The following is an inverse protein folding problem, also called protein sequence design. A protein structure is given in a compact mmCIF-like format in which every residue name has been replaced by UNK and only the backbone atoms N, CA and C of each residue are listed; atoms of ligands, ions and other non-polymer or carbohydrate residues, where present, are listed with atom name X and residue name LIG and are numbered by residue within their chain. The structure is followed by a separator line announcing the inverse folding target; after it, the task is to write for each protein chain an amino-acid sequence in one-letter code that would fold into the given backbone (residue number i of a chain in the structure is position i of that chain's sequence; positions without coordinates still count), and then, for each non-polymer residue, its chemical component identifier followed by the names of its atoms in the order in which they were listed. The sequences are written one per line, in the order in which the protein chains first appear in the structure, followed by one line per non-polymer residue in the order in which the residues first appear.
data_IF_197198181100
#
_entry.id   IF_197198181100
#
_cell.length_a   1.000
_cell.length_b   1.000
_cell.length_c   1.000
_cell.angle_alpha   90.00
_cell.angle_beta   90.00
_cell.angle_gamma   90.00
#
_symmetry.space_group_name_H-M   'P 1'
#
loop_
_entity.id
_entity.type
_entity.pdbx_description
1 polymer ?
#
# COMPACT_ATOMS: atom_id res chain seq x y z
N UNK A 1 58.09 21.28 69.49
CA UNK A 1 56.93 20.13 68.78
C UNK A 1 57.38 19.17 67.81
N UNK A 2 57.65 17.57 68.13
CA UNK A 2 57.90 17.07 67.67
C UNK A 2 56.84 16.23 66.94
N UNK A 3 56.25 16.36 65.53
CA UNK A 3 54.99 15.69 65.01
C UNK A 3 55.95 14.44 64.51
N UNK A 4 54.93 13.55 65.42
CA UNK A 4 55.19 12.19 65.49
C UNK A 4 54.75 11.71 63.78
N UNK A 5 55.59 11.12 63.37
CA UNK A 5 55.58 10.63 62.39
C UNK A 5 54.21 10.28 61.62
N UNK A 6 53.38 9.30 62.54
CA UNK A 6 52.38 8.63 62.09
C UNK A 6 51.36 9.85 61.81
N UNK A 7 51.05 11.05 62.56
CA UNK A 7 50.15 12.46 62.35
C UNK A 7 50.57 12.53 60.81
N UNK A 8 51.92 12.60 60.33
CA UNK A 8 52.30 12.88 58.80
C UNK A 8 51.52 11.78 57.95
N UNK A 9 51.44 10.64 58.37
CA UNK A 9 51.13 9.57 57.02
C UNK A 9 49.73 9.45 57.64
N UNK A 10 48.83 9.85 58.49
CA UNK A 10 47.56 10.08 58.75
C UNK A 10 47.07 10.95 57.31
N UNK A 11 48.04 12.02 57.73
CA UNK A 11 47.31 13.68 56.87
C UNK A 11 47.65 13.38 55.49
N UNK A 12 49.00 12.53 55.40
CA UNK A 12 49.09 12.07 53.76
C UNK A 12 48.10 11.27 53.54
N UNK A 13 47.42 10.19 53.74
CA UNK A 13 46.55 9.43 53.36
C UNK A 13 45.16 9.96 53.52
N UNK A 14 45.08 10.57 54.55
CA UNK A 14 43.36 11.93 54.23
C UNK A 14 43.49 12.65 52.65
N UNK A 15 44.49 13.27 52.89
CA UNK A 15 44.90 13.64 51.33
C UNK A 15 44.48 13.15 50.20
N UNK A 16 45.41 11.62 50.04
CA UNK A 16 45.10 10.78 48.94
C UNK A 16 43.81 10.68 49.06
N UNK A 17 42.72 10.29 49.91
CA UNK A 17 41.60 9.46 49.94
C UNK A 17 40.90 10.60 49.19
N UNK A 18 41.13 12.01 49.84
CA UNK A 18 39.97 12.98 49.28
C UNK A 18 40.36 13.43 47.90
N UNK A 19 41.52 13.11 47.55
CA UNK A 19 41.97 13.57 45.89
C UNK A 19 41.66 12.30 45.60
N UNK A 20 41.43 11.03 45.50
CA UNK A 20 40.70 9.87 44.94
C UNK A 20 38.93 10.10 44.92
N UNK A 21 38.10 10.88 46.00
CA UNK A 21 37.07 11.08 46.10
C UNK A 21 36.47 12.14 44.79
N UNK A 22 37.63 12.76 44.91
CA UNK A 22 37.03 14.09 43.97
C UNK A 22 37.14 14.15 42.67
N UNK A 23 38.50 12.90 42.06
CA UNK A 23 38.43 12.27 41.15
C UNK A 23 37.28 11.42 40.56
N UNK A 24 36.91 10.35 41.52
CA UNK A 24 36.26 9.97 41.17
C UNK A 24 34.34 10.73 40.89
N UNK A 25 34.03 11.94 41.82
CA UNK A 25 33.39 12.39 42.05
C UNK A 25 33.28 13.71 40.56
N UNK A 26 34.54 13.52 39.87
CA UNK A 26 34.41 14.20 38.83
C UNK A 26 34.10 13.58 37.46
N UNK A 27 34.67 12.43 37.45
CA UNK A 27 34.17 11.13 36.64
C UNK A 27 33.06 10.65 36.69
N UNK A 28 31.69 10.98 37.63
CA UNK A 28 30.47 10.12 37.39
C UNK A 28 29.84 11.64 36.90
N UNK A 29 29.87 12.70 37.22
CA UNK A 29 29.55 13.79 36.73
C UNK A 29 29.83 14.11 35.31
N UNK A 30 31.46 13.53 34.72
CA UNK A 30 31.09 13.71 33.33
C UNK A 30 30.54 12.65 32.72
N UNK A 31 30.48 11.68 33.02
CA UNK A 31 29.52 10.10 33.19
C UNK A 31 27.85 10.58 32.68
N UNK A 32 27.40 11.28 34.08
CA UNK A 32 26.04 11.98 33.99
C UNK A 32 26.22 12.71 32.58
N UNK A 33 26.99 13.63 32.26
CA UNK A 33 26.75 14.70 31.46
C UNK A 33 26.57 14.07 30.20
N UNK A 34 27.21 13.00 30.02
CA UNK A 34 27.68 12.46 28.19
C UNK A 34 25.98 11.25 28.43
N UNK A 35 25.81 10.95 29.56
CA UNK A 35 24.30 10.14 29.68
C UNK A 35 23.12 11.22 29.18
N UNK A 36 22.57 12.51 30.02
CA UNK A 36 22.28 13.43 29.69
C UNK A 36 22.32 14.27 28.15
N UNK A 37 23.34 14.31 27.75
CA UNK A 37 23.75 14.67 26.03
C UNK A 37 23.40 13.68 24.91
N UNK A 38 22.96 12.18 25.70
CA UNK A 38 22.40 10.86 24.82
C UNK A 38 20.69 11.22 25.39
N UNK A 39 20.65 11.50 26.11
CA UNK A 39 19.32 11.56 26.46
C UNK A 39 18.57 12.82 25.50
N UNK A 40 19.94 13.87 25.27
CA UNK A 40 19.21 15.16 24.79
C UNK A 40 19.23 14.65 22.98
N UNK A 41 19.88 13.58 22.41
CA UNK A 41 20.02 12.93 21.55
C UNK A 41 18.85 12.07 21.50
N UNK A 42 17.84 11.97 21.88
CA UNK A 42 16.34 11.32 21.41
C UNK A 42 15.98 12.48 19.55
N UNK A 43 16.45 11.56 19.01
CA UNK A 43 15.34 12.65 17.82
C UNK A 43 14.25 12.66 18.33
N UNK A 44 13.72 14.08 18.17
CA UNK A 44 12.84 14.94 18.36
C UNK A 44 12.23 14.62 16.90
N UNK A 45 11.11 13.52 16.22
CA UNK A 45 10.39 13.74 15.64
C UNK A 45 10.06 15.20 15.13
N UNK A 46 10.78 15.99 14.65
CA UNK A 46 9.93 17.70 13.86
C UNK A 46 8.66 17.70 13.84
N UNK A 47 8.14 17.72 14.56
CA UNK A 47 6.16 18.17 13.94
C UNK A 47 6.13 19.00 12.49
N UNK A 48 6.93 18.67 11.36
CA UNK A 48 6.93 19.07 10.42
C UNK A 48 5.47 18.65 9.71
N UNK A 49 4.47 19.19 10.15
CA UNK A 49 3.15 19.02 9.41
C UNK A 49 3.73 18.84 8.14
N UNK A 50 3.18 17.78 6.59
CA UNK A 50 3.15 18.62 5.48
C UNK A 50 1.81 19.71 5.25
N UNK A 51 2.49 20.28 4.67
CA UNK A 51 1.59 21.82 3.95
C UNK A 51 1.26 21.42 2.61
N UNK A 52 0.02 20.99 2.25
CA UNK A 52 -0.76 21.21 0.58
C UNK A 52 -1.28 22.57 0.26
N UNK A 53 -1.22 23.19 -0.67
CA UNK A 53 -2.14 24.25 -1.19
C UNK A 53 -3.35 23.80 -2.29
N UNK A 54 -3.98 23.98 -2.55
CA UNK A 54 -4.88 23.48 -3.57
C UNK A 54 -4.86 24.62 -4.86
N UNK A 55 -5.52 24.17 -5.59
CA UNK A 55 -6.03 25.79 -6.41
C UNK A 55 -6.30 27.14 -6.10
N UNK A 56 -7.19 26.97 -5.31
CA UNK A 56 -8.02 28.26 -4.56
C UNK A 56 -7.24 28.33 -3.11
N UNK A 57 -6.07 28.13 -3.17
CA UNK A 57 -5.08 28.82 -2.02
C UNK A 57 -5.54 28.27 -0.68
N UNK A 58 -6.12 27.35 -0.41
CA UNK A 58 -6.62 27.10 0.85
C UNK A 58 -5.58 25.90 1.00
N UNK A 59 -4.85 26.29 2.46
CA UNK A 59 -3.32 25.35 3.08
C UNK A 59 -4.37 23.78 3.77
N UNK A 60 -3.55 22.75 3.80
CA UNK A 60 -4.18 21.23 4.00
C UNK A 60 -2.95 21.00 4.88
N UNK A 61 -3.09 20.97 6.22
CA UNK A 61 -2.25 20.57 6.72
C UNK A 61 -2.32 19.30 7.54
N UNK A 62 -1.19 18.03 7.08
CA UNK A 62 -0.96 16.43 7.32
C UNK A 62 0.34 16.14 8.18
N UNK A 63 -0.03 15.15 9.61
CA UNK A 63 0.46 14.94 10.32
C UNK A 63 0.00 13.38 10.41
N UNK A 64 0.82 12.47 11.34
CA UNK A 64 0.72 11.19 11.68
C UNK A 64 -0.61 10.81 12.50
N UNK A 65 -1.45 12.31 13.04
CA UNK A 65 -2.35 12.00 13.94
C UNK A 65 -3.33 12.37 13.46
N UNK A 66 -3.37 12.19 11.98
CA UNK A 66 -4.65 12.91 11.09
C UNK A 66 -5.38 11.23 11.18
N UNK A 67 -6.74 11.65 10.46
CA UNK A 67 -7.66 10.65 10.64
C UNK A 67 -7.95 10.18 9.18
N UNK A 68 -6.46 9.36 8.31
CA UNK A 68 -5.97 8.69 7.57
C UNK A 68 -7.44 7.26 7.76
N UNK A 69 -7.87 7.29 5.67
CA UNK A 69 -8.72 6.44 5.97
C UNK A 69 -8.07 5.20 5.06
N UNK A 70 -8.33 4.10 5.65
CA UNK A 70 -7.01 2.73 4.96
C UNK A 70 -7.70 1.50 4.19
N UNK A 71 -8.28 1.73 2.90
CA UNK A 71 -9.43 0.86 2.43
C UNK A 71 -8.49 -0.56 1.80
N UNK A 72 -9.17 -1.70 1.79
CA UNK A 72 -8.16 -2.71 1.85
C UNK A 72 -9.01 -4.11 1.43
N UNK A 73 -7.99 -5.45 1.44
CA UNK A 73 -9.38 -6.43 1.30
C UNK A 73 -8.21 -7.53 0.07
N UNK A 74 -8.61 -8.66 -0.07
CA UNK A 74 -8.36 -9.45 -1.18
C UNK A 74 -8.29 -9.01 -2.72
N UNK A 75 -7.77 -8.36 -3.70
CA UNK A 75 -8.03 -7.78 -4.41
C UNK A 75 -9.78 -8.82 -5.18
N UNK A 76 -10.00 -7.74 -6.35
CA UNK A 76 -11.16 -8.31 -6.76
C UNK A 76 -12.31 -8.12 -5.69
N UNK A 77 -12.79 -7.59 -4.92
CA UNK A 77 -13.28 -7.64 -3.53
C UNK A 77 -14.30 -6.10 -3.43
N UNK A 78 -14.29 -5.35 -5.04
CA UNK A 78 -14.78 -4.40 -4.68
C UNK A 78 -14.16 -2.95 -3.79
N UNK A 79 -12.95 -2.86 -3.90
CA UNK A 79 -12.07 -2.25 -3.17
C UNK A 79 -12.39 -0.84 -4.02
N UNK A 80 -11.79 -0.82 -5.32
CA UNK A 80 -11.95 0.37 -6.32
C UNK A 80 -13.45 1.12 -6.03
N UNK A 81 -14.46 0.29 -6.03
CA UNK A 81 -15.78 0.78 -6.06
C UNK A 81 -15.88 1.37 -4.33
N UNK A 82 -15.75 0.81 -3.28
CA UNK A 82 -15.39 1.45 -2.09
C UNK A 82 -15.07 3.20 -2.14
N UNK A 83 -13.61 3.14 -2.39
CA UNK A 83 -12.98 4.19 -2.61
C UNK A 83 -13.40 4.86 -3.36
N UNK A 84 -13.84 4.87 -4.58
CA UNK A 84 -14.41 5.59 -5.60
C UNK A 84 -15.57 6.34 -5.48
N UNK A 85 -16.52 5.72 -4.12
CA UNK A 85 -17.82 5.81 -3.73
C UNK A 85 -17.15 7.52 -2.28
N UNK A 86 -16.18 7.40 -2.19
CA UNK A 86 -15.15 8.07 -1.06
C UNK A 86 -14.56 9.29 -2.08
N UNK A 87 -14.14 8.84 -2.96
CA UNK A 87 -13.23 10.47 -3.77
C UNK A 87 -14.35 11.17 -4.19
N UNK A 88 -16.17 10.86 -4.30
CA UNK A 88 -16.58 11.51 -4.70
C UNK A 88 -17.33 11.83 -3.95
N UNK A 89 -17.10 11.62 -2.24
CA UNK A 89 -17.55 12.78 -1.03
C UNK A 89 -16.42 14.31 -1.31
N UNK A 90 -16.75 15.49 -1.19
CA UNK A 90 -16.41 16.67 -1.43
C UNK A 90 -14.86 16.77 -0.37
N UNK A 91 -15.32 16.34 0.89
CA UNK A 91 -14.17 16.37 1.91
C UNK A 91 -13.12 15.20 1.69
N UNK A 92 -13.52 14.17 0.73
CA UNK A 92 -12.18 12.68 1.10
C UNK A 92 -11.59 12.57 -0.24
N UNK A 93 -10.56 12.24 -0.45
CA UNK A 93 -9.75 12.04 -1.31
C UNK A 93 -8.90 10.76 -0.96
N UNK A 94 -9.12 9.49 -1.60
CA UNK A 94 -8.36 8.29 -1.59
C UNK A 94 -7.36 8.23 -3.37
N UNK A 95 -7.59 8.47 -4.83
CA UNK A 95 -6.79 8.26 -4.99
C UNK A 95 -6.59 7.12 -5.93
N UNK A 96 -5.78 6.76 -6.67
CA UNK A 96 -5.10 5.46 -7.27
C UNK A 96 -4.61 4.50 -5.87
N UNK A 97 -4.58 3.36 -7.04
CA UNK A 97 -3.53 2.37 -6.11
C UNK A 97 -2.11 2.64 -5.96
N UNK A 98 -1.47 3.11 -4.67
CA UNK A 98 -0.03 3.70 -5.03
C UNK A 98 1.41 2.54 -5.06
N UNK A 99 0.85 1.36 -5.02
CA UNK A 99 1.77 0.38 -5.17
C UNK A 99 2.94 0.20 -4.10
N UNK A 100 3.30 1.26 -3.96
CA UNK A 100 4.66 1.48 -3.12
C UNK A 100 4.68 0.88 -1.80
N UNK A 101 3.22 1.65 -1.51
CA UNK A 101 3.08 1.55 0.02
C UNK A 101 2.97 -0.05 0.44
N UNK A 102 2.37 -0.89 -0.09
CA UNK A 102 2.45 -2.26 0.51
C UNK A 102 3.69 -2.75 0.14
N UNK A 103 4.96 -2.38 -0.75
CA UNK A 103 6.36 -3.06 -0.70
C UNK A 103 6.89 -2.50 0.37
N UNK A 104 6.96 -1.10 0.85
CA UNK A 104 7.65 -0.69 2.10
C UNK A 104 7.24 -1.51 2.96
N UNK A 105 5.93 -2.04 3.52
CA UNK A 105 5.10 -2.80 3.88
C UNK A 105 5.51 -3.96 4.49
N UNK A 106 5.85 -4.45 3.56
CA UNK A 106 6.04 -6.47 3.00
C UNK A 106 8.18 -6.37 3.55
N UNK A 107 8.49 -5.17 2.86
CA UNK A 107 10.07 -5.31 3.22
C UNK A 107 10.20 -4.40 4.66
N UNK A 108 9.78 -3.64 5.69
CA UNK A 108 9.47 -3.64 6.93
C UNK A 108 9.45 -4.92 7.70
N UNK A 109 8.22 -5.30 7.27
CA UNK A 109 7.66 -6.88 7.93
C UNK A 109 8.72 -7.84 7.68
N UNK A 110 9.46 -8.00 7.00
CA UNK A 110 10.69 -8.94 6.41
C UNK A 110 11.63 -8.41 7.68
N UNK A 111 12.24 -7.45 7.34
CA UNK A 111 13.15 -7.15 8.62
C UNK A 111 12.73 -7.71 10.26
N UNK A 112 11.39 -7.40 10.73
CA UNK A 112 11.10 -7.83 11.61
C UNK A 112 11.17 -8.92 11.99
N UNK A 113 10.38 -10.03 10.89
CA UNK A 113 10.34 -11.19 10.76
C UNK A 113 11.74 -12.45 11.24
N UNK A 114 12.92 -11.58 10.64
CA UNK A 114 13.90 -11.94 10.51
C UNK A 114 14.88 -11.29 11.83
N UNK A 115 14.80 -12.23 13.16
CA UNK A 115 15.37 -12.15 14.12
C UNK A 115 17.00 -11.57 14.45
N UNK A 116 17.73 -12.38 13.30
CA UNK A 116 19.35 -11.87 12.93
C UNK A 116 19.53 -10.11 12.37
N UNK A 117 18.48 -10.03 11.43
CA UNK A 117 18.41 -8.84 10.71
C UNK A 117 18.17 -7.83 11.64
N UNK A 118 16.84 -8.02 12.79
CA UNK A 118 16.59 -7.23 14.02
C UNK A 118 17.41 -6.83 14.79
N UNK A 119 18.70 -7.84 15.28
CA UNK A 119 19.43 -7.93 15.77
C UNK A 119 20.83 -6.42 15.57
N UNK A 120 20.83 -7.17 14.12
CA UNK A 120 21.68 -6.23 13.37
C UNK A 120 21.40 -4.76 13.24
N UNK A 121 19.98 -4.55 12.83
CA UNK A 121 19.63 -3.11 12.77
C UNK A 121 19.41 -2.58 13.82
N UNK A 122 19.27 -3.40 15.13
CA UNK A 122 19.01 -2.36 16.65
C UNK A 122 20.61 -2.46 16.81
N UNK A 123 21.53 -3.36 16.48
CA UNK A 123 23.09 -3.53 17.02
C UNK A 123 23.65 -1.66 16.49
N UNK A 124 22.97 -1.42 15.16
CA UNK A 124 23.68 -0.03 13.83
C UNK A 124 22.51 1.05 14.90
N UNK A 125 21.66 1.32 15.12
CA UNK A 125 20.73 2.17 15.74
C UNK A 125 19.47 2.32 15.00
N UNK A 126 19.31 1.60 14.11
CA UNK A 126 17.74 1.52 13.78
C UNK A 126 16.98 0.77 14.34
N UNK A 127 16.67 1.41 15.60
CA UNK A 127 15.35 0.75 16.21
C UNK A 127 14.22 0.75 15.49
N UNK A 128 12.78 -0.09 16.11
CA UNK A 128 12.01 0.08 15.66
C UNK A 128 10.98 1.47 15.97
N UNK A 129 11.39 2.22 16.98
CA UNK A 129 11.34 3.92 16.64
C UNK A 129 12.12 4.41 15.09
N UNK A 130 13.27 4.25 15.60
CA UNK A 130 13.53 4.99 13.93
C UNK A 130 12.90 4.68 12.68
N UNK A 131 12.36 2.94 12.70
CA UNK A 131 11.82 2.56 11.52
C UNK A 131 10.08 3.02 11.33
N UNK A 132 9.95 2.95 12.54
CA UNK A 132 8.77 3.68 12.34
C UNK A 132 8.14 5.03 11.99
N UNK A 133 9.36 6.01 12.32
CA UNK A 133 9.51 7.21 12.34
C UNK A 133 9.48 7.58 10.77
N UNK A 134 10.42 7.09 10.22
CA UNK A 134 10.60 6.67 8.83
C UNK A 134 9.78 6.20 7.90
N UNK A 135 9.08 5.29 8.20
CA UNK A 135 8.05 4.56 7.52
C UNK A 135 6.45 5.73 7.88
N UNK A 136 6.04 6.41 8.62
CA UNK A 136 5.21 7.22 9.28
C UNK A 136 5.63 8.41 8.13
N UNK A 137 6.83 9.02 7.78
CA UNK A 137 6.90 9.74 6.83
C UNK A 137 7.19 9.28 4.92
N UNK A 138 7.36 8.49 4.76
CA UNK A 138 7.29 7.86 3.89
C UNK A 138 5.92 7.63 3.69
N UNK A 139 4.95 6.69 4.39
CA UNK A 139 3.54 6.79 3.80
C UNK A 139 2.65 7.89 3.78
N UNK A 140 3.14 8.89 4.46
CA UNK A 140 2.42 9.84 4.50
C UNK A 140 2.73 11.15 3.56
N UNK A 141 3.84 11.20 3.25
CA UNK A 141 4.34 11.84 1.85
C UNK A 141 3.61 11.39 0.88
N UNK A 142 3.56 9.77 0.66
CA UNK A 142 2.96 9.14 -0.44
C UNK A 142 1.44 9.68 -0.81
N UNK A 143 0.64 9.59 0.42
CA UNK A 143 -0.35 9.69 0.45
C UNK A 143 -0.80 10.95 0.60
N UNK A 144 0.15 11.87 1.01
CA UNK A 144 -0.83 13.49 0.85
C UNK A 144 -0.13 13.35 -0.34
N UNK A 145 0.94 13.68 -1.09
CA UNK A 145 1.46 14.32 -2.76
C UNK A 145 0.75 13.85 -4.07
N UNK A 146 0.58 12.21 -3.51
CA UNK A 146 -0.06 11.62 -5.00
C UNK A 146 -1.22 11.82 -5.70
N UNK A 147 -1.83 12.65 -4.97
CA UNK A 147 -2.99 13.18 -5.52
C UNK A 147 -3.57 14.66 -5.21
N UNK A 148 -4.74 15.27 -5.55
CA UNK A 148 -5.39 16.73 -5.17
C UNK A 148 -5.75 16.69 -3.47
N UNK A 149 -4.91 17.99 -2.82
CA UNK A 149 -5.04 17.38 -1.43
C UNK A 149 -6.76 17.33 -0.38
N UNK A 150 -6.88 17.07 0.21
CA UNK A 150 -8.22 17.01 0.95
C UNK A 150 -8.53 16.85 2.51
N UNK A 151 -9.64 17.27 3.05
CA UNK A 151 -9.42 17.31 4.49
C UNK A 151 -9.40 16.21 4.95
N UNK A 152 -10.17 15.23 4.78
CA UNK A 152 -9.49 13.47 4.95
C UNK A 152 -8.85 12.88 3.83
N UNK A 153 -7.79 11.99 4.05
CA UNK A 153 -7.08 11.47 2.91
C UNK A 153 -7.33 10.44 3.46
N UNK A 154 -7.56 9.12 2.13
CA UNK A 154 -7.93 8.46 2.16
C UNK A 154 -6.92 7.25 1.04
N UNK A 155 -6.14 6.09 1.34
CA UNK A 155 -5.29 5.16 0.75
C UNK A 155 -6.32 3.82 0.09
N UNK A 156 -6.05 3.49 -0.52
CA UNK A 156 -6.38 1.93 -1.52
C UNK A 156 -5.52 1.52 -2.21
N UNK A 157 -5.09 -0.09 -0.83
CA UNK A 157 -3.99 -0.55 -1.71
C UNK A 157 -3.93 -2.00 -1.20
N UNK A 158 -4.87 -2.79 -2.32
CA UNK A 158 -5.45 -3.93 -1.17
C UNK A 158 -4.63 -4.64 0.10
N UNK A 159 -3.61 -5.00 -0.46
CA UNK A 159 -2.78 -5.95 0.86
C UNK A 159 -2.11 -4.47 1.55
N UNK A 160 -2.35 -3.72 1.71
CA UNK A 160 -1.77 -2.90 3.13
C UNK A 160 -2.64 -3.18 4.18
N UNK A 161 -3.86 -3.94 4.29
CA UNK A 161 -4.74 -4.81 5.29
C UNK A 161 -3.89 -5.74 6.19
N UNK A 162 -2.69 -6.32 4.90
CA UNK A 162 -2.34 -7.53 5.66
C UNK A 162 -1.28 -6.67 6.88
N UNK A 163 -1.71 -5.30 7.58
CA UNK A 163 -0.47 -4.82 8.00
C UNK A 163 -1.08 -3.33 8.85
N UNK A 164 -2.73 -3.65 8.95
CA UNK A 164 -3.43 -2.97 9.52
C UNK A 164 -2.87 -2.39 10.95
N UNK A 165 -2.66 -3.59 11.59
CA UNK A 165 -2.45 -3.74 12.90
C UNK A 165 -0.99 -2.39 13.17
N UNK A 166 -0.42 -2.87 12.27
CA UNK A 166 1.18 -2.01 12.46
C UNK A 166 0.71 -0.97 11.92
N UNK A 167 -0.25 -0.32 11.08
CA UNK A 167 -0.48 1.35 10.55
C UNK A 167 -1.28 1.58 11.86
N UNK A 168 -2.11 1.02 12.57
CA UNK A 168 -2.99 1.68 13.07
C UNK A 168 -1.85 1.67 14.47
N UNK A 169 -0.84 1.43 14.44
CA UNK A 169 0.41 2.10 15.42
C UNK A 169 1.14 2.83 14.78
N UNK A 170 1.08 2.85 13.47
CA UNK A 170 1.71 4.21 12.77
C UNK A 170 1.08 5.59 12.93
N UNK A 171 -0.55 5.34 12.90
CA UNK A 171 -1.09 5.98 12.58
C UNK A 171 -2.85 6.16 13.78
N UNK A 172 -2.49 6.81 14.76
CA UNK A 172 -3.76 6.17 15.90
C UNK A 172 -4.85 6.67 15.68
N UNK A 173 -5.08 7.71 14.90
CA UNK A 173 -6.67 8.05 14.47
C UNK A 173 -6.89 7.37 13.51
N UNK A 174 -5.94 6.71 12.59
CA UNK A 174 -6.33 6.31 11.29
C UNK A 174 -7.45 4.90 11.59
N UNK A 175 -8.71 4.90 10.80
CA UNK A 175 -9.66 3.93 11.06
C UNK A 175 -9.62 2.87 8.81
N UNK A 176 -9.73 1.53 8.98
CA UNK A 176 -9.65 0.63 8.22
C UNK A 176 -11.11 0.20 7.65
N UNK A 177 -11.41 0.35 6.23
CA UNK A 177 -12.14 -0.49 5.63
C UNK A 177 -11.69 -1.73 5.28
N UNK A 178 -12.25 -2.65 5.54
CA UNK A 178 -12.10 -4.02 5.04
C UNK A 178 -12.79 -4.71 4.06
N UNK A 179 -12.55 -4.51 2.90
CA UNK A 179 -13.46 -4.97 1.72
C UNK A 179 -13.92 -6.83 1.94
N UNK A 180 -14.68 -7.37 2.44
CA UNK A 180 -15.04 -8.77 2.60
C UNK A 180 -15.77 -8.68 0.64
N UNK A 181 -15.78 -10.03 0.02
CA UNK A 181 -16.49 -10.08 -0.95
C UNK A 181 -16.39 -12.03 -0.77
N UNK A 182 -17.77 -12.46 -1.38
CA UNK A 182 -17.50 -13.95 -1.54
C UNK A 182 -16.44 -14.41 -2.41
N UNK A 183 -15.03 -15.47 -1.55
CA UNK A 183 -14.28 -15.87 -2.11
C UNK A 183 -14.36 -16.65 -3.79
N UNK A 184 -15.37 -17.48 -3.88
CA UNK A 184 -15.66 -17.96 -5.58
C UNK A 184 -15.78 -16.20 -6.51
N UNK A 185 -16.93 -15.59 -6.50
CA UNK A 185 -16.42 -14.28 -6.82
C UNK A 185 -15.44 -13.40 -6.77
N UNK A 186 -14.51 -13.22 -6.04
CA UNK A 186 -13.30 -12.94 -5.98
C UNK A 186 -12.15 -13.61 -7.35
N UNK A 187 -11.75 -14.83 -6.74
CA UNK A 187 -11.37 -15.50 -7.24
C UNK A 187 -12.10 -15.94 -8.95
N UNK A 188 -13.12 -15.88 -9.44
CA UNK A 188 -13.49 -15.83 -10.57
C UNK A 188 -13.30 -14.60 -11.24
N UNK A 189 -13.65 -13.53 -10.64
CA UNK A 189 -13.12 -12.34 -11.47
C UNK A 189 -10.94 -12.18 -11.36
N UNK A 190 -10.27 -12.44 -10.64
CA UNK A 190 -9.07 -12.52 -11.00
C UNK A 190 -8.72 -13.81 -11.96
N UNK A 191 -9.38 -15.13 -12.37
CA UNK A 191 -9.11 -15.63 -13.14
C UNK A 191 -9.58 -15.59 -14.87
N UNK A 192 -10.62 -15.02 -14.56
CA UNK A 192 -11.24 -14.89 -16.29
C UNK A 192 -10.59 -13.59 -16.30
N UNK A 193 -10.32 -12.36 -15.79
CA UNK A 193 -9.63 -11.41 -15.97
C UNK A 193 -8.28 -11.76 -16.08
N UNK A 194 -7.63 -12.01 -15.35
CA UNK A 194 -6.08 -12.46 -15.59
C UNK A 194 -5.12 -11.09 -15.25
N UNK A 195 -5.85 -11.09 -13.69
CA UNK A 195 -5.64 -9.91 -12.37
C UNK A 195 -4.35 -10.59 -12.09
N UNK A 196 -3.04 -10.74 -12.19
CA UNK A 196 -1.90 -10.85 -11.39
C UNK A 196 -1.86 -10.79 -10.40
N UNK A 197 -1.89 -11.61 -9.27
CA UNK A 197 -1.73 -11.20 -8.19
C UNK A 197 -0.13 -12.22 -7.44
N UNK A 198 0.84 -11.65 -6.65
CA UNK A 198 2.11 -12.52 -6.85
C UNK A 198 2.01 -13.48 -5.70
N UNK A 199 2.38 -14.65 -6.23
CA UNK A 199 2.27 -16.06 -5.71
C UNK A 199 0.58 -16.68 -5.88
N UNK A 200 -0.03 -16.16 -6.75
CA UNK A 200 -1.52 -16.74 -6.90
C UNK A 200 -1.50 -17.83 -8.61
N UNK A 201 -1.70 -18.55 -8.51
CA UNK A 201 -1.78 -19.46 -10.24
C UNK A 201 -3.25 -19.47 -10.33
N UNK A 202 -2.99 -18.39 -11.72
CA UNK A 202 -4.60 -18.02 -12.20
C UNK A 202 -4.80 -19.43 -13.29
N UNK A 203 -4.43 -20.40 -13.16
CA UNK A 203 -4.75 -21.58 -13.99
C UNK A 203 -5.38 -22.30 -13.11
N UNK A 204 -5.64 -22.33 -11.73
CA UNK A 204 -6.17 -23.36 -10.46
C UNK A 204 -7.26 -22.60 -9.63
N UNK A 205 -8.41 -22.72 -9.69
CA UNK A 205 -9.74 -22.22 -8.22
C UNK A 205 -8.90 -22.82 -7.38
N UNK A 206 -8.43 -23.81 -7.33
CA UNK A 206 -8.54 -24.42 -6.24
C UNK A 206 -7.29 -23.43 -5.33
N UNK A 207 -6.28 -23.23 -5.90
CA UNK A 207 -5.05 -22.29 -5.60
C UNK A 207 -5.27 -20.99 -4.80
N UNK A 208 -5.94 -20.28 -6.19
CA UNK A 208 -6.56 -19.15 -5.94
C UNK A 208 -7.50 -18.87 -4.46
N UNK A 209 -8.42 -20.18 -4.68
CA UNK A 209 -9.08 -19.87 -3.35
C UNK A 209 -8.68 -20.14 -2.13
N UNK A 210 -7.63 -21.26 -2.15
CA UNK A 210 -6.67 -21.28 -1.02
C UNK A 210 -5.61 -20.32 -0.48
N UNK A 211 -4.98 -19.32 -1.43
CA UNK A 211 -4.29 -18.49 -1.44
C UNK A 211 -5.32 -16.92 -0.67
N UNK A 212 -6.82 -17.04 -1.46
CA UNK A 212 -7.79 -15.99 -0.95
C UNK A 212 -8.07 -15.98 0.69
N UNK A 213 -8.73 -17.60 0.67
CA UNK A 213 -8.98 -17.70 2.11
C UNK A 213 -7.69 -17.60 3.07
N UNK A 214 -6.40 -17.51 2.46
CA UNK A 214 -5.31 -17.36 3.77
C UNK A 214 -4.71 -15.76 3.78
N UNK A 215 -5.09 -15.14 3.00
CA UNK A 215 -5.53 -13.80 2.79
C UNK A 215 -5.69 -13.14 3.65
N UNK A 216 -7.81 -13.16 3.45
CA UNK A 216 -8.13 -12.92 3.92
C UNK A 216 -8.63 -13.11 5.57
N UNK A 217 -8.09 -14.19 5.94
CA UNK A 217 -7.96 -14.89 7.49
C UNK A 217 -7.07 -13.89 7.76
N UNK A 218 -5.86 -13.50 7.71
CA UNK A 218 -4.48 -12.43 8.46
C UNK A 218 -5.99 -11.15 8.21
N UNK A 219 -6.36 -10.82 7.03
CA UNK A 219 -6.65 -9.16 6.90
C UNK A 219 -7.47 -9.19 8.16
N UNK A 220 -8.67 -10.38 8.10
CA UNK A 220 -9.93 -10.25 9.48
C UNK A 220 -8.94 -10.50 10.55
N UNK A 221 -8.15 -11.31 10.53
CA UNK A 221 -8.07 -11.00 12.26
C UNK A 221 -7.33 -9.83 12.53
N UNK A 222 -7.01 -9.04 11.93
CA UNK A 222 -6.24 -7.97 12.26
C UNK A 222 -7.64 -7.21 12.05
N UNK A 223 -8.37 -6.85 11.24
CA UNK A 223 -9.66 -6.00 11.98
C UNK A 223 -10.04 -6.32 12.69
N UNK A 224 -10.15 -7.59 13.27
CA UNK A 224 -11.16 -8.04 14.75
C UNK A 224 -9.62 -7.59 15.93
N UNK A 225 -8.40 -7.72 16.05
CA UNK A 225 -7.29 -7.13 16.37
C UNK A 225 -7.45 -5.49 16.96
N UNK A 226 -7.85 -4.89 15.87
CA UNK A 226 -7.72 -3.14 16.06
C UNK A 226 -8.87 -2.64 17.01
N UNK A 227 -10.27 -3.88 16.64
CA UNK A 227 -11.31 -3.49 16.94
C UNK A 227 -12.25 -2.43 16.05
N UNK A 228 -13.93 -2.90 16.45
CA UNK A 228 -14.79 -2.24 15.73
C UNK A 228 -14.82 -0.87 15.44
N UNK A 229 -14.40 0.07 16.96
CA UNK A 229 -14.18 1.39 16.32
C UNK A 229 -12.90 1.67 15.53
N UNK A 230 -12.17 1.22 14.91
CA UNK A 230 -11.25 1.59 14.38
C UNK A 230 -11.13 0.73 13.09
N UNK A 231 -11.74 -0.61 12.49
CA UNK A 231 -11.53 -1.49 11.30
C UNK A 231 -13.20 -1.71 11.46
N UNK A 232 -13.52 -1.58 10.45
CA UNK A 232 -15.17 -2.00 9.57
C UNK A 232 -14.44 -3.11 8.16
N UNK A 233 -15.77 -4.10 9.05
CA UNK A 233 -15.69 -5.34 7.32
C UNK A 233 -16.96 -4.78 6.47
N UNK A 234 -16.78 -3.95 5.50
CA UNK A 234 -17.41 -3.86 4.50
C UNK A 234 -17.54 -5.02 3.72
N UNK A 235 -19.27 -5.43 3.31
CA UNK A 235 -19.59 -6.69 2.41
C UNK A 235 -20.17 -6.20 1.41
N UNK A 236 -19.32 -6.55 0.10
CA UNK A 236 -19.11 -5.99 -1.11
C UNK A 236 -20.85 -6.22 -1.94
N UNK A 237 -21.29 -7.25 -1.61
CA UNK A 237 -22.88 -7.60 -2.12
C UNK A 237 -23.83 -6.70 -1.33
N UNK A 238 -23.65 -6.39 -0.05
CA UNK A 238 -24.41 -5.91 1.05
C UNK A 238 -24.42 -3.85 0.55
N UNK A 239 -22.79 -3.20 -0.08
CA UNK A 239 -22.60 -2.48 -0.37
C UNK A 239 -23.10 -2.08 -1.93
N UNK A 240 -23.27 -3.49 -2.72
CA UNK A 240 -23.90 -3.27 -4.37
C UNK A 240 -25.46 -3.40 -3.99
N UNK A 241 -26.25 -4.09 -3.28
CA UNK A 241 -27.53 -4.58 -2.48
C UNK A 241 -27.83 -2.66 -2.32
N UNK A 242 -27.76 -2.61 -1.20
CA UNK A 242 -27.71 -1.63 -0.23
C UNK A 242 -27.03 -0.32 -0.21
N UNK A 243 -26.41 0.76 -1.40
CA UNK A 243 -25.43 1.70 -1.33
C UNK A 243 -25.64 2.38 -0.41
N UNK A 244 -27.03 3.13 -0.33
CA UNK A 244 -27.04 4.15 0.58
C UNK A 244 -26.90 3.55 2.10
N UNK A 245 -27.70 2.70 2.24
CA UNK A 245 -27.76 2.44 3.66
C UNK A 245 -25.78 1.93 4.24
N UNK A 246 -25.28 1.20 3.32
CA UNK A 246 -24.16 0.91 3.96
C UNK A 246 -23.25 1.95 3.53
N UNK A 247 -23.22 3.04 2.87
CA UNK A 247 -22.33 4.52 2.82
C UNK A 247 -22.99 5.25 4.13
N UNK A 248 -24.37 5.15 4.53
CA UNK A 248 -24.14 5.99 5.73
C UNK A 248 -23.53 4.88 6.74
N UNK A 249 -23.94 3.88 7.09
CA UNK A 249 -22.64 3.10 8.10
C UNK A 249 -21.48 3.35 8.06
N UNK A 250 -21.13 3.28 6.73
CA UNK A 250 -19.38 4.48 6.68
C UNK A 250 -19.18 4.91 7.37
N UNK A 251 -19.82 6.01 6.59
CA UNK A 251 -19.73 7.80 7.05
C UNK A 251 -19.81 7.99 8.31
N UNK A 252 -21.00 7.10 9.08
CA UNK A 252 -20.99 7.13 10.47
C UNK A 252 -19.78 6.76 11.33
N UNK A 253 -19.02 5.57 10.68
CA UNK A 253 -17.94 4.90 10.94
C UNK A 253 -16.87 5.91 11.29
N UNK A 254 -16.64 6.25 9.73
CA UNK A 254 -15.46 7.48 9.69
C UNK A 254 -15.61 8.54 10.54
N UNK A 255 -16.65 8.73 10.95
CA UNK A 255 -17.18 10.65 11.73
C UNK A 255 -17.15 11.30 10.40
N UNK A 256 -17.67 11.08 9.83
CA UNK A 256 -17.63 11.85 8.43
C UNK A 256 -19.47 12.69 7.91
N UNK A 257 -19.13 14.04 7.65
CA UNK A 257 -20.45 13.95 7.53
C UNK A 257 -21.53 13.29 6.11
N UNK A 258 -22.54 13.07 6.26
CA UNK A 258 -23.55 12.72 4.84
C UNK A 258 -23.12 13.24 3.49
N UNK A 259 -22.68 12.76 2.42
CA UNK A 259 -22.97 14.09 0.75
C UNK A 259 -23.51 12.68 0.33
N UNK A 260 -24.70 13.13 -0.57
CA UNK A 260 -25.63 12.54 -1.52
C UNK A 260 -24.31 12.02 -2.65
N UNK A 261 -23.63 12.49 -3.29
CA UNK A 261 -22.66 12.68 -4.31
C UNK A 261 -21.73 10.63 -3.93
N UNK A 262 -21.90 10.27 -2.93
CA UNK A 262 -21.63 8.69 -2.70
C UNK A 262 -22.20 7.98 -3.58
N UNK A 263 -23.64 8.63 -3.84
CA UNK A 263 -23.92 7.36 -4.59
C UNK A 263 -24.04 7.43 -6.18
N UNK A 264 -23.37 8.93 -6.57
CA UNK A 264 -23.40 9.22 -7.52
C UNK A 264 -21.93 9.56 -8.26
N UNK A 265 -21.26 8.75 -8.34
CA UNK A 265 -19.70 7.78 -8.14
C UNK A 265 -19.07 8.61 -9.84
N UNK A 266 -20.08 8.13 -10.60
CA UNK A 266 -20.09 7.86 -11.94
C UNK A 266 -19.84 9.21 -12.45
N UNK A 267 -20.45 10.37 -11.88
CA UNK A 267 -20.84 11.86 -12.44
C UNK A 267 -19.46 12.85 -11.96
N UNK A 268 -18.74 12.19 -11.75
CA UNK A 268 -17.98 12.75 -10.27
C UNK A 268 -16.46 12.19 -11.21
N UNK A 269 -16.40 11.49 -12.53
CA UNK A 269 -15.15 11.28 -12.95
C UNK A 269 -14.68 11.82 -13.42
N UNK A 270 -13.15 12.23 -13.01
CA UNK A 270 -11.89 13.52 -13.62
C UNK A 270 -12.48 14.59 -13.63
N UNK A 271 -13.19 15.05 -12.79
CA UNK A 271 -13.77 16.04 -12.12
C UNK A 271 -13.23 16.86 -11.27
N UNK A 272 -12.34 17.80 -10.87
CA UNK A 272 -11.73 18.47 -9.79
C UNK A 272 -12.72 18.19 -8.49
N UNK A 273 -11.75 17.22 -7.34
CA UNK A 273 -12.51 17.06 -5.69
C UNK A 273 -13.25 15.56 -6.38
N UNK A 274 -13.50 15.21 -7.41
CA UNK A 274 -14.30 13.75 -7.46
C UNK A 274 -13.09 12.65 -7.85
N UNK A 275 -13.46 11.79 -8.50
CA UNK A 275 -13.13 10.63 -8.40
C UNK A 275 -11.90 10.38 -9.68
N UNK A 276 -10.42 10.15 -9.05
CA UNK A 276 -9.54 9.88 -9.69
C UNK A 276 -9.20 8.40 -10.39
N UNK A 277 -9.15 7.96 -11.80
CA UNK A 277 -8.97 6.99 -12.33
C UNK A 277 -7.88 6.95 -12.94
N UNK A 278 -7.02 5.80 -12.33
CA UNK A 278 -6.01 4.85 -13.52
C UNK A 278 -6.06 4.34 -14.93
N UNK A 279 -5.90 4.83 -16.04
CA UNK A 279 -6.49 3.94 -17.22
C UNK A 279 -5.93 2.76 -17.12
N UNK A 280 -4.75 2.01 -16.47
CA UNK A 280 -4.35 1.19 -16.66
C UNK A 280 -4.22 0.07 -15.29
N UNK A 281 -5.73 0.77 -14.44
CA UNK A 281 -5.76 -0.19 -13.08
C UNK A 281 -7.49 -1.05 -13.74
N UNK A 282 -7.21 -1.96 -13.44
CA UNK A 282 -7.69 -3.58 -14.01
C UNK A 282 -9.56 -3.45 -13.53
N UNK A 283 -9.51 -2.43 -12.67
CA UNK A 283 -10.86 -2.24 -12.50
C UNK A 283 -11.38 -1.04 -13.03
N UNK A 284 -10.90 0.05 -13.61
CA UNK A 284 -11.15 1.00 -14.14
C UNK A 284 -12.98 0.49 -15.02
N UNK A 285 -12.47 0.03 -16.01
CA UNK A 285 -13.86 0.01 -16.65
C UNK A 285 -15.34 -0.68 -16.52
N UNK A 286 -14.79 -0.87 -15.11
CA UNK A 286 -16.32 -1.50 -14.06
C UNK A 286 -16.55 0.13 -13.25
N UNK A 287 -15.90 0.36 -12.49
CA UNK A 287 -15.60 2.05 -11.46
C UNK A 287 -16.42 2.93 -12.80
N UNK A 288 -16.04 3.20 -13.88
CA UNK A 288 -17.07 4.52 -14.71
C UNK A 288 -18.48 3.74 -14.89
N UNK A 289 -19.16 2.83 -14.19
CA UNK A 289 -20.34 2.53 -14.59
C UNK A 289 -21.11 2.70 -12.95
N UNK A 290 -22.79 3.19 -12.72
CA UNK A 290 -22.87 3.09 -11.78
C UNK A 290 -22.83 2.00 -10.44
N UNK A 291 -23.27 1.94 -9.54
CA UNK A 291 -23.21 0.98 -8.80
C UNK A 291 -24.70 0.28 -9.22
N UNK A 292 -23.92 -1.39 -9.77
CA UNK A 292 -24.74 -2.51 -10.33
C UNK A 292 -24.91 -4.12 -9.97
N UNK A 293 -25.49 -4.26 -10.10
CA UNK A 293 -25.46 -5.72 -9.84
C UNK A 293 -25.14 -7.01 -10.51
N UNK A 294 -24.53 -6.38 -12.03
CA UNK A 294 -23.94 -7.31 -13.29
C UNK A 294 -23.09 -8.62 -12.19
N UNK A 295 -22.19 -7.75 -11.37
CA UNK A 295 -21.02 -8.46 -10.99
C UNK A 295 -21.30 -9.54 -9.19
N UNK A 296 -22.62 -9.97 -9.12
CA UNK A 296 -22.66 -10.47 -7.78
C UNK A 296 -22.42 -12.12 -7.97
N UNK A 297 -23.43 -12.46 -9.00
CA UNK A 297 -23.56 -14.22 -9.10
C UNK A 297 -22.63 -14.53 -10.49
N UNK A 298 -22.30 -13.95 -11.55
CA UNK A 298 -20.94 -13.98 -12.78
C UNK A 298 -20.80 -15.22 -12.28
N UNK A 299 -19.70 -15.95 -11.11
CA UNK A 299 -19.24 -16.83 -10.70
C UNK A 299 -19.83 -18.11 -10.51
N UNK A 300 -21.10 -18.27 -10.83
CA UNK A 300 -21.74 -19.88 -10.94
C UNK A 300 -21.75 -19.97 -12.07
N UNK A 301 -21.82 -21.42 -11.98
CA UNK A 301 -21.67 -22.51 -13.10
C UNK A 301 -19.76 -22.37 -13.76
N UNK A 302 -18.65 -21.66 -13.42
CA UNK A 302 -17.52 -21.67 -13.74
C UNK A 302 -16.43 -21.88 -12.32
N UNK A 303 -17.07 -22.40 -11.50
CA UNK A 303 -15.88 -23.29 -10.82
C UNK A 303 -15.86 -24.28 -11.29
N UNK A 304 -14.85 -25.64 -11.09
CA UNK A 304 -14.46 -27.05 -10.99
C UNK A 304 -15.49 -27.91 -10.15
N UNK A 305 -15.85 -28.93 -10.58
CA UNK A 305 -16.96 -29.68 -9.85
C UNK A 305 -16.15 -30.40 -8.51
N UNK A 306 -14.51 -30.39 -8.37
CA UNK A 306 -14.19 -31.29 -7.71
C UNK A 306 -14.20 -29.76 -6.56
N UNK A 307 -13.69 -28.86 -7.12
CA UNK A 307 -13.54 -27.29 -6.07
C UNK A 307 -14.45 -27.32 -5.51
N UNK A 308 -15.52 -27.18 -5.89
CA UNK A 308 -16.98 -27.31 -4.95
C UNK A 308 -17.78 -28.42 -3.90
N UNK A 309 -17.17 -29.16 -4.61
CA UNK A 309 -17.23 -30.93 -3.70
C UNK A 309 -16.29 -30.10 -2.29
N UNK A 310 -14.80 -29.97 -2.09
CA UNK A 310 -14.09 -29.17 -1.45
C UNK A 310 -14.35 -28.16 -0.82
N UNK A 311 -15.16 -27.20 -1.10
CA UNK A 311 -15.15 -25.80 -1.09
C UNK A 311 -14.82 -25.30 0.26
N UNK A 312 -15.73 -25.94 1.41
CA UNK A 312 -15.86 -25.67 2.85
C UNK A 312 -14.33 -25.78 3.37
N UNK A 313 -13.49 -27.31 2.72
CA UNK A 313 -12.27 -27.68 3.16
C UNK A 313 -10.86 -26.39 2.70
N UNK A 314 -11.01 -25.59 1.43
CA UNK A 314 -10.24 -25.17 0.72
C UNK A 314 -10.77 -23.43 1.29
N UNK A 315 -12.01 -23.48 1.35
CA UNK A 315 -12.18 -21.56 1.84
C UNK A 315 -12.76 -21.96 3.22
N UNK A 316 -12.49 -22.04 4.31
CA UNK A 316 -13.45 -22.20 5.45
C UNK A 316 -14.00 -20.34 5.66
N UNK A 317 -12.88 -19.51 5.39
CA UNK A 317 -13.49 -17.87 5.86
C UNK A 317 -14.78 -17.90 5.15
N UNK A 318 -15.09 -18.62 3.77
CA UNK A 318 -16.72 -18.46 3.64
C UNK A 318 -17.73 -18.40 4.70
N UNK A 319 -17.71 -19.39 5.49
CA UNK A 319 -18.52 -19.86 6.60
C UNK A 319 -18.08 -18.96 7.70
N UNK A 320 -16.95 -18.49 8.31
CA UNK A 320 -16.75 -17.32 9.31
C UNK A 320 -17.07 -16.34 8.69
N UNK A 321 -17.34 -15.80 8.12
CA UNK A 321 -17.91 -14.69 6.88
C UNK A 321 -18.97 -14.30 6.43
N UNK A 322 -19.59 -15.51 6.94
CA UNK A 322 -21.92 -15.45 6.77
C UNK A 322 -21.58 -16.20 5.08
N UNK A 323 -20.83 -16.29 4.60
CA UNK A 323 -20.96 -16.94 2.94
C UNK A 323 -21.55 -18.75 2.95
N UNK A 324 -22.36 -19.22 2.87
CA UNK A 324 -22.73 -20.72 2.99
C UNK A 324 -21.60 -21.01 1.70
N UNK A 325 -20.84 -22.01 1.88
CA UNK A 325 -19.86 -22.70 1.24
C UNK A 325 -20.32 -23.64 0.28
N UNK A 326 -21.38 -24.37 0.15
CA UNK A 326 -22.05 -24.97 -0.39
C UNK A 326 -23.50 -24.49 -1.06
N UNK A 327 -23.85 -23.68 -0.66
CA UNK A 327 -24.75 -22.94 -1.92
C UNK A 327 -24.08 -21.99 -3.28
N UNK A 328 -24.74 -22.49 -3.97
CA UNK A 328 -24.21 -21.61 -5.23
C UNK A 328 -25.17 -21.52 -6.35
N UNK A 329 -25.54 -20.41 -6.02
CA UNK A 329 -24.85 -19.05 -5.37
C UNK A 329 -25.98 -18.81 -3.83
N UNK A 330 -25.00 -18.62 -3.14
CA UNK A 330 -25.41 -18.07 -1.62
C UNK A 330 -27.17 -17.11 -2.08
N UNK A 331 -28.08 -17.00 -1.18
CA UNK A 331 -28.99 -15.67 -1.47
C UNK A 331 -28.41 -14.56 -0.62
N UNK A 332 -27.81 -13.54 -1.34
CA UNK A 332 -27.17 -12.30 -1.22
C UNK A 332 -27.91 -11.28 -0.75
N UNK A 333 -29.47 -11.47 -0.77
CA UNK A 333 -30.32 -10.52 -0.28
C UNK A 333 -30.65 -9.69 -1.55
N UNK A 334 -31.88 -9.01 -1.73
CA UNK A 334 -32.74 -8.24 -2.64
C UNK A 334 -32.06 -7.03 -2.60
N UNK A 335 -32.17 -6.48 -4.14
CA UNK A 335 -31.31 -4.88 -4.40
C UNK A 335 -32.41 -4.25 -4.02
N UNK A 336 -31.91 -2.66 -3.30
CA UNK A 336 -32.54 -1.23 -3.41
C UNK A 336 -33.05 -1.48 -4.86
N UNK A 337 -34.16 -0.30 -5.31
CA UNK A 337 -34.81 0.01 -6.42
C UNK A 337 -33.98 1.00 -7.43
N UNK A 338 -32.98 1.75 -6.75
CA UNK A 338 -32.05 2.73 -6.80
C UNK A 338 -31.03 1.67 -7.97
N UNK A 339 -30.35 0.43 -7.29
CA UNK A 339 -29.47 -0.38 -8.04
C UNK A 339 -30.03 -0.97 -9.34
N UNK A 340 -31.46 -1.53 -9.12
CA UNK A 340 -32.49 -2.10 -10.41
C UNK A 340 -32.34 -0.96 -11.27
N UNK A 341 -32.35 0.07 -11.16
CA UNK A 341 -32.49 1.44 -11.97
C UNK A 341 -31.07 1.74 -12.81
N UNK A 342 -30.12 1.50 -12.13
CA UNK A 342 -28.97 1.60 -12.27
C UNK A 342 -28.65 0.47 -13.52
N UNK A 343 -28.90 -0.65 -12.89
CA UNK A 343 -28.83 -1.61 -13.65
C UNK A 343 -28.91 -1.90 -15.09
N UNK A 344 -30.56 -1.38 -14.85
CA UNK A 344 -31.13 -1.27 -16.41
C UNK A 344 -30.51 -0.44 -17.14
N UNK A 345 -30.28 1.05 -16.53
CA UNK A 345 -29.77 2.13 -17.47
C UNK A 345 -28.00 1.66 -18.20
N UNK A 346 -27.38 1.12 -17.13
CA UNK A 346 -26.01 0.44 -17.90
C UNK A 346 -26.60 -0.66 -18.86
N UNK A 347 -26.96 -1.64 -18.67
CA UNK A 347 -27.68 -2.55 -19.53
C UNK A 347 -28.41 -1.66 -21.08
N UNK A 348 -28.79 -0.62 -21.16
CA UNK A 348 -29.01 0.29 -22.36
C UNK A 348 -28.29 0.79 -22.65
N UNK A 349 -27.42 1.27 -21.57
CA UNK A 349 -26.12 2.17 -22.54
C UNK A 349 -25.32 1.33 -23.52
N UNK A 350 -25.39 -0.05 -22.73
CA UNK A 350 -24.32 -0.96 -23.27
C UNK A 350 -24.79 -1.26 -24.90
N UNK A 351 -26.43 -1.27 -25.23
CA UNK A 351 -26.41 -1.62 -26.33
C UNK A 351 -26.66 -0.36 -27.30
N UNK A 352 -26.26 0.72 -26.72
CA UNK A 352 -26.26 1.89 -27.42
C UNK A 352 -24.61 2.62 -27.56
N UNK A 353 -23.47 2.03 -26.99
CA UNK A 353 -22.44 2.30 -27.34
C UNK A 353 -21.63 2.14 -28.76
N UNK A 354 -20.81 3.14 -29.85
CA UNK A 354 -20.01 3.28 -30.89
C UNK A 354 -19.10 2.31 -30.08
N UNK A 355 -18.03 1.37 -30.96
CA UNK A 355 -16.81 1.11 -30.92
C UNK A 355 -16.15 2.11 -30.69
N UNK A 356 -15.64 2.37 -29.43
CA UNK A 356 -14.15 2.58 -28.84
C UNK A 356 -13.79 4.54 -29.17
N UNK A 357 -14.39 5.47 -28.69
CA UNK A 357 -14.22 6.77 -29.18
C UNK A 357 -12.85 6.75 -28.28
N UNK A 358 -11.81 7.41 -29.44
CA UNK A 358 -10.32 7.85 -28.44
C UNK A 358 -10.36 8.90 -27.52
N UNK A 359 -10.95 8.64 -26.22
CA UNK A 359 -10.47 10.00 -24.92
C UNK A 359 -9.62 10.93 -25.23
N UNK A 360 -9.96 11.98 -26.38
CA UNK A 360 -8.38 13.04 -26.61
C UNK A 360 -8.15 13.57 -25.32
N UNK A 361 -6.53 13.50 -24.85
CA UNK A 361 -6.07 14.62 -23.57
C UNK A 361 -6.43 15.65 -23.47
N UNK A 362 -6.49 16.05 -22.46
CA UNK A 362 -6.32 17.58 -21.26
C UNK A 362 -5.59 17.66 -21.51
N UNK A 363 -4.95 18.48 -22.36
CA UNK A 363 -3.74 19.16 -22.02
C UNK A 363 -3.57 20.16 -21.16
N UNK A 364 -2.77 19.94 -20.19
CA UNK A 364 -2.08 20.80 -19.62
C UNK A 364 -1.60 22.38 -19.65
N UNK A 365 -2.20 22.93 -19.98
CA UNK A 365 -1.66 24.79 -20.37
C UNK A 365 -0.90 24.89 -19.26
N UNK A 366 0.47 24.72 -19.54
CA UNK A 366 1.52 25.33 -19.44
C UNK A 366 2.37 25.75 -20.50
N UNK A 367 2.08 26.79 -21.34
CA UNK A 367 3.85 27.43 -22.22
C UNK A 367 4.36 27.45 -20.79
N UNK A 368 5.96 26.82 -20.93
CA UNK A 368 6.95 26.56 -20.68
C UNK A 368 7.26 26.87 -21.84
N UNK A 369 7.85 27.86 -22.14
CA UNK A 369 9.04 28.53 -23.67
C UNK A 369 9.92 27.83 -23.71
N UNK A 370 10.08 26.99 -24.67
CA UNK A 370 11.79 26.64 -25.22
C UNK A 370 12.79 27.97 -25.93
N UNK A 371 13.46 28.03 -24.96
CA UNK A 371 14.86 28.46 -25.16
C UNK A 371 15.68 28.49 -23.61
N UNK A 372 16.80 28.26 -24.26
CA UNK A 372 17.65 28.82 -22.88
C UNK A 372 18.21 27.28 -22.07
N UNK A 373 18.92 26.34 -23.02
CA UNK A 373 19.92 25.43 -22.26
C UNK A 373 20.75 25.05 -22.83
N UNK A 374 21.84 26.08 -22.40
CA UNK A 374 22.84 26.37 -22.73
C UNK A 374 23.70 27.08 -22.08
N UNK A 375 25.18 26.87 -21.31
CA UNK A 375 26.16 27.79 -20.60
C UNK A 375 25.65 27.42 -19.09
N UNK A 376 25.84 26.54 -18.55
CA UNK A 376 26.94 26.96 -16.98
C UNK A 376 27.58 25.75 -17.02
N UNK A 377 28.44 25.08 -17.58
CA UNK A 377 29.50 24.26 -16.98
C UNK A 377 30.64 24.14 -17.46
N UNK A 378 31.49 25.54 -17.07
CA UNK A 378 32.74 25.86 -17.26
C UNK A 378 33.39 27.04 -16.45
N UNK A 379 33.45 27.16 -15.18
CA UNK A 379 34.45 27.73 -14.31
C UNK A 379 35.25 26.61 -13.29
N UNK A 380 36.35 25.28 -13.87
CA UNK A 380 37.43 25.75 -12.82
C UNK A 380 38.38 24.51 -13.70
N UNK A 381 39.77 25.59 -13.98
CA UNK A 381 40.53 24.85 -14.62
C UNK A 381 41.60 24.40 -13.63
N UNK A 382 42.41 23.33 -13.79
CA UNK A 382 43.48 22.95 -13.63
C UNK A 382 44.33 22.82 -12.43
N UNK A 383 44.46 21.39 -12.05
CA UNK A 383 46.16 21.04 -11.58
C UNK A 383 45.91 19.94 -11.26
N UNK A 384 46.36 18.87 -11.91
CA UNK A 384 47.63 17.98 -11.73
C UNK A 384 47.31 16.46 -10.77
N UNK A 385 47.72 15.26 -11.87
CA UNK A 385 47.67 14.18 -11.87
C UNK A 385 47.47 13.48 -10.16
N UNK A 386 46.83 11.93 -10.53
CA UNK A 386 47.78 10.35 -10.47
C UNK A 386 46.85 9.48 -10.72
N UNK A 387 46.90 8.25 -11.45
CA UNK A 387 47.39 6.70 -11.38
C UNK A 387 45.66 6.30 -11.77
N UNK A 388 45.50 5.58 -12.78
CA UNK A 388 44.74 4.54 -12.98
C UNK A 388 44.80 3.13 -12.48
N UNK A 389 43.62 2.70 -13.03
CA UNK A 389 43.73 0.79 -13.11
C UNK A 389 42.40 0.54 -13.20
N UNK A 390 41.56 0.11 -14.63
CA UNK A 390 41.66 -1.14 -15.55
C UNK A 390 40.19 -1.77 -14.69
N UNK A 391 39.64 -1.94 -15.73
CA UNK A 391 39.30 -2.63 -17.01
C UNK A 391 37.91 -2.49 -17.89
N UNK A 392 38.16 -1.96 -19.13
CA UNK A 392 36.96 -1.93 -19.50
C UNK A 392 36.31 -3.17 -20.33
N UNK A 393 35.14 -3.57 -20.91
CA UNK A 393 34.92 -4.43 -21.71
C UNK A 393 35.29 -3.78 -23.49
N UNK A 394 35.20 -4.42 -24.37
CA UNK A 394 34.89 -4.10 -25.69
C UNK A 394 33.65 -4.57 -26.04
N UNK A 395 32.53 -3.82 -26.87
CA UNK A 395 31.79 -4.41 -28.01
C UNK A 395 32.77 -4.02 -29.20
N UNK A 396 32.37 -4.80 -30.72
CA UNK A 396 32.42 -4.58 -32.21
C UNK A 396 31.76 -5.36 -32.87
N UNK A 397 31.23 -5.17 -33.83
CA UNK A 397 30.29 -5.20 -35.14
C UNK A 397 30.76 -5.89 -35.74
N UNK A 398 30.32 -7.11 -36.78
CA UNK A 398 29.69 -6.81 -38.16
C UNK A 398 31.26 -7.20 -38.75
N UNK A 399 30.63 -8.74 -40.03
CA UNK A 399 30.80 -8.82 -41.41
C UNK A 399 31.64 -9.48 -41.83
N UNK A 400 31.43 -10.76 -42.98
CA UNK A 400 32.16 -11.28 -43.88
C UNK A 400 32.17 -12.53 -44.62
N UNK A 401 31.40 -13.33 -45.75
CA UNK A 401 31.59 -13.93 -45.99
C UNK A 401 32.74 -15.45 -46.04
N UNK A 402 32.48 -16.98 -46.41
CA UNK A 402 32.81 -17.95 -46.69
C UNK A 402 34.28 -17.93 -47.77
N UNK A 403 34.53 -19.28 -48.01
CA UNK A 403 34.43 -20.49 -48.25
C UNK A 403 35.38 -21.57 -48.05
N UNK A 404 34.69 -22.72 -47.69
CA UNK A 404 34.99 -24.03 -48.61
C UNK A 404 35.21 -25.27 -47.38
N UNK A 405 35.08 -26.48 -48.08
CA UNK A 405 35.51 -27.91 -47.95
C UNK A 405 34.70 -28.80 -47.35
N UNK A 406 33.37 -29.22 -47.59
CA UNK A 406 33.20 -30.67 -47.83
C UNK A 406 33.96 -31.62 -47.27
N UNK A 407 32.85 -32.49 -46.05
CA UNK A 407 32.53 -33.70 -47.68
C UNK A 407 31.11 -34.29 -46.70
N UNK A 408 30.05 -34.58 -47.29
CA UNK A 408 28.49 -35.29 -47.09
C UNK A 408 29.08 -37.11 -47.00
N UNK A 409 27.87 -37.73 -47.10
CA UNK A 409 26.62 -38.45 -46.30
C UNK A 409 26.24 -39.05 -46.05
N UNK A 410 24.82 -38.71 -45.08
CA UNK A 410 23.46 -40.22 -45.47
C UNK A 410 23.61 -41.20 -44.17
N UNK A 411 22.43 -41.71 -43.80
CA UNK A 411 21.04 -41.50 -43.40
C UNK A 411 20.74 -41.93 -42.16
N UNK A 412 19.36 -42.08 -41.89
CA UNK A 412 17.82 -42.48 -42.38
C UNK A 412 16.84 -41.95 -41.20
N UNK A 413 15.66 -41.31 -41.53
CA UNK A 413 14.57 -41.51 -41.06
C UNK A 413 13.88 -42.22 -41.34
N UNK A 414 13.02 -43.28 -40.61
CA UNK A 414 11.37 -42.89 -40.40
C UNK A 414 11.21 -43.06 -38.98
N UNK A 415 9.73 -42.27 -38.92
CA UNK A 415 8.19 -42.08 -38.54
C UNK A 415 8.05 -43.60 -37.68
N UNK A 416 7.28 -43.33 -37.19
CA UNK A 416 5.90 -42.96 -36.93
C UNK A 416 5.08 -43.59 -36.08
N UNK A 417 3.58 -43.37 -35.48
CA UNK A 417 2.68 -43.76 -34.61
C UNK A 417 3.02 -44.31 -33.09
N UNK A 418 2.23 -43.52 -32.30
CA UNK A 418 1.15 -43.66 -31.77
C UNK A 418 0.57 -42.20 -30.45
#
# INVERSE_FOLDING_TARGET
MRVTTRRVLLLVGSLAALMVTLHLGQQVLECQQVLSERRHRLMRPENEELVMVDANHVEYRYSKDMPLIFIGGVPRSGTTLMRAMLDAHPEVRCGEETRIIPRVLAMRQAWSKSGREKMRLDEAGVTDQVLDAAMQAFILEVIAKHGEPARYLCNKDPFTLKSSVYLSRLFPNSKFLLMVRDGRASVHSMITRKVTIAGFDLNSYRDCLTKWNKAIEVMYSQCLEIGRARCLPVYYEQLVLHPEQSMHNIMRFLDISWSDTVLHHEELIGKPGGVSLSKIERSTDQVIKPVNMEALSKWIGHIPGDVLQDMAHIAPMLARLGYDPYANPPNYGHPDPLVVNNTHRNAANGLLLPEKEEFVPWARGNRFSKHIACSYCCQMTALQECICIYLQRPNVLRGGNVPGLSRRPVGNIPQLWK
#
